data_IF_377811894540
#
_entry.id   IF_377811894540
#
_cell.length_a   1.000
_cell.length_b   1.000
_cell.length_c   1.000
_cell.angle_alpha   90.00
_cell.angle_beta   90.00
_cell.angle_gamma   90.00
#
_symmetry.space_group_name_H-M   'P 1'
#
loop_
_entity.id
_entity.type
_entity.pdbx_description
1 polymer ?
#
# COMPACT_ATOMS: atom_id res chain seq x y z
N UNK A 1 -17.82 -9.04 2.23
CA UNK A 1 -16.97 -10.40 3.19
C UNK A 1 -16.13 -9.31 4.50
N UNK A 2 -15.04 -8.58 4.04
CA UNK A 2 -14.75 -7.97 5.10
C UNK A 2 -15.32 -6.55 5.57
N UNK A 3 -16.07 -5.91 4.92
CA UNK A 3 -16.70 -4.57 5.36
C UNK A 3 -17.74 -5.52 6.08
N UNK A 4 -18.33 -6.82 6.02
CA UNK A 4 -19.68 -7.41 6.72
C UNK A 4 -19.65 -8.30 8.04
N UNK A 5 -17.82 -9.23 7.84
CA UNK A 5 -17.34 -10.01 9.03
C UNK A 5 -16.65 -9.34 9.88
N UNK A 6 -15.70 -8.27 9.77
CA UNK A 6 -14.76 -7.28 10.20
C UNK A 6 -13.57 -7.92 10.07
N UNK A 7 -12.64 -6.94 10.73
CA UNK A 7 -11.18 -7.54 10.63
C UNK A 7 -11.31 -8.90 11.66
N UNK A 8 -10.34 -9.85 11.35
CA UNK A 8 -10.22 -11.02 12.38
C UNK A 8 -8.81 -10.64 13.46
N UNK A 9 -8.91 -10.57 14.36
CA UNK A 9 -7.92 -10.10 15.54
C UNK A 9 -6.73 -11.45 15.28
N UNK A 10 -7.10 -12.45 14.99
CA UNK A 10 -6.09 -13.72 14.68
C UNK A 10 -5.46 -13.59 13.33
N UNK A 11 -5.57 -13.13 12.63
CA UNK A 11 -5.28 -12.46 11.19
C UNK A 11 -3.56 -11.91 11.64
N UNK A 12 -4.37 -10.28 12.30
CA UNK A 12 -3.40 -9.51 12.92
C UNK A 12 -1.94 -10.16 13.90
N UNK A 13 -2.72 -11.07 14.69
CA UNK A 13 -1.62 -11.98 15.36
C UNK A 13 -0.60 -12.95 14.27
N UNK A 14 -1.28 -13.34 13.77
CA UNK A 14 -0.50 -14.70 12.78
C UNK A 14 0.28 -13.20 12.15
N UNK A 15 0.35 -12.64 11.72
CA UNK A 15 1.08 -11.83 10.77
C UNK A 15 2.10 -11.25 11.28
N UNK A 16 1.84 -10.76 12.93
CA UNK A 16 2.56 -10.16 13.74
C UNK A 16 3.89 -11.23 13.98
N UNK A 17 3.94 -12.70 13.95
CA UNK A 17 4.71 -13.39 14.57
C UNK A 17 5.46 -13.88 13.16
N UNK A 18 4.60 -13.65 12.30
CA UNK A 18 5.20 -14.22 10.92
C UNK A 18 6.55 -13.10 10.52
N UNK A 19 5.91 -11.96 10.87
CA UNK A 19 7.16 -10.61 10.72
C UNK A 19 8.31 -10.60 12.24
N UNK A 20 7.83 -10.67 12.89
CA UNK A 20 8.94 -11.45 14.07
C UNK A 20 10.18 -12.42 14.06
N UNK A 21 9.16 -13.29 13.53
CA UNK A 21 10.13 -15.02 13.27
C UNK A 21 10.97 -14.25 11.89
N UNK A 22 10.46 -13.52 10.79
CA UNK A 22 11.34 -12.89 9.73
C UNK A 22 12.38 -12.02 10.02
N UNK A 23 12.21 -11.31 11.05
CA UNK A 23 13.39 -10.11 11.65
C UNK A 23 14.67 -10.79 12.60
N UNK A 24 13.88 -11.90 13.49
CA UNK A 24 15.19 -12.72 14.47
C UNK A 24 16.18 -13.76 13.27
N UNK A 25 15.29 -14.02 12.39
CA UNK A 25 16.32 -15.10 11.58
C UNK A 25 16.69 -14.34 10.45
N UNK A 26 16.23 -12.95 10.10
CA UNK A 26 17.17 -12.24 9.09
C UNK A 26 18.67 -12.44 8.85
N UNK A 27 18.95 -12.75 7.53
CA UNK A 27 20.35 -13.01 7.47
C UNK A 27 20.99 -11.65 7.13
N UNK A 28 22.13 -11.66 6.83
CA UNK A 28 23.03 -10.32 6.81
C UNK A 28 22.73 -9.94 5.51
N UNK A 29 22.55 -8.60 5.31
CA UNK A 29 22.22 -8.18 3.60
C UNK A 29 23.47 -7.50 3.24
N UNK A 30 23.48 -7.01 1.61
CA UNK A 30 24.22 -5.79 1.49
C UNK A 30 24.57 -4.88 2.25
N UNK A 31 26.00 -4.67 2.29
CA UNK A 31 25.88 -3.06 3.09
C UNK A 31 25.64 -2.05 2.62
N UNK A 32 25.37 -1.83 1.05
CA UNK A 32 25.12 -0.50 0.37
C UNK A 32 23.82 -0.52 0.20
N UNK A 33 22.70 -1.72 0.46
CA UNK A 33 21.56 -1.78 0.13
C UNK A 33 21.13 -1.63 1.98
N UNK A 34 21.50 -2.21 2.20
CA UNK A 34 21.62 -2.05 4.33
C UNK A 34 21.29 -0.21 5.02
N UNK A 35 22.53 0.28 4.34
CA UNK A 35 22.28 1.63 4.58
C UNK A 35 21.90 2.50 3.82
N UNK A 36 21.34 2.63 2.35
CA UNK A 36 20.62 2.49 1.28
C UNK A 36 19.02 3.25 2.19
N UNK A 37 18.64 1.60 2.47
CA UNK A 37 17.42 1.85 3.02
C UNK A 37 17.02 2.14 4.15
N UNK A 38 17.91 2.23 5.54
CA UNK A 38 17.81 2.58 6.43
C UNK A 38 18.27 3.94 6.63
N UNK A 39 18.72 4.68 5.57
CA UNK A 39 19.15 5.81 5.93
C UNK A 39 18.30 7.08 5.86
N UNK A 40 16.99 7.29 5.23
CA UNK A 40 15.78 7.62 4.93
C UNK A 40 14.59 7.18 6.44
N UNK A 41 14.85 6.39 7.14
CA UNK A 41 14.42 6.07 8.20
C UNK A 41 14.76 6.69 9.39
N UNK A 42 16.08 7.32 9.30
CA UNK A 42 16.73 7.75 10.62
C UNK A 42 15.94 9.14 10.63
N UNK A 43 15.14 9.79 9.20
CA UNK A 43 14.04 11.38 9.38
C UNK A 43 13.21 10.98 10.03
N UNK A 44 12.75 9.61 10.14
CA UNK A 44 11.14 9.42 10.60
C UNK A 44 11.33 8.64 11.72
N UNK A 45 12.11 8.31 12.28
CA UNK A 45 12.29 7.30 13.80
C UNK A 45 13.28 6.96 14.31
N UNK A 46 12.90 7.23 15.79
CA UNK A 46 14.27 7.41 16.37
C UNK A 46 15.15 6.15 16.09
N UNK A 47 16.50 6.64 16.82
CA UNK A 47 17.57 5.17 16.70
C UNK A 47 17.52 4.13 16.79
N UNK A 48 16.54 3.62 18.03
CA UNK A 48 16.18 2.72 18.92
C UNK A 48 15.51 1.47 18.04
N UNK A 49 14.57 2.44 17.22
CA UNK A 49 13.20 1.53 16.38
C UNK A 49 13.72 1.73 15.08
N UNK A 50 14.76 2.07 14.44
CA UNK A 50 15.31 2.06 13.09
C UNK A 50 15.13 0.63 12.62
N UNK A 51 15.61 -0.68 13.12
CA UNK A 51 15.75 -1.82 12.84
C UNK A 51 14.36 -2.68 13.10
N UNK A 52 13.90 -2.46 14.02
CA UNK A 52 12.21 -2.92 14.20
C UNK A 52 11.48 -2.54 13.65
N UNK A 53 11.03 -1.29 13.16
CA UNK A 53 9.95 -0.19 13.04
C UNK A 53 9.26 -1.32 11.92
N UNK A 54 10.04 -1.93 10.46
CA UNK A 54 9.35 -2.42 9.48
C UNK A 54 8.59 -3.88 9.58
N UNK A 55 9.01 -4.13 11.05
CA UNK A 55 9.09 -5.80 11.11
C UNK A 55 8.04 -6.10 12.63
N UNK A 56 8.35 -5.06 13.38
CA UNK A 56 7.69 -5.24 14.78
C UNK A 56 6.53 -4.81 14.96
N UNK A 57 4.93 -5.62 15.03
CA UNK A 57 3.82 -5.02 14.37
C UNK A 57 3.51 -5.14 16.11
N UNK A 58 3.43 -4.16 16.70
CA UNK A 58 2.99 -3.58 18.09
C UNK A 58 1.58 -4.05 18.75
N UNK A 59 0.66 -3.19 18.03
CA UNK A 59 -0.42 -2.91 18.79
C UNK A 59 -1.80 -3.32 17.15
N UNK A 60 -3.00 -3.93 17.86
CA UNK A 60 -3.68 -4.38 16.85
C UNK A 60 -5.10 -2.67 17.15
N UNK A 61 -5.01 -2.25 16.03
CA UNK A 61 -5.96 -1.08 16.14
C UNK A 61 -7.03 -1.63 15.02
N UNK A 62 -8.27 -1.69 15.36
CA UNK A 62 -9.33 -2.27 14.27
C UNK A 62 -9.86 -0.86 14.08
N UNK A 63 -9.72 0.06 15.13
CA UNK A 63 -10.32 1.52 14.45
C UNK A 63 -10.18 1.67 12.96
N UNK A 64 -8.36 2.00 13.13
CA UNK A 64 -7.78 2.39 11.87
C UNK A 64 -8.12 1.32 10.91
N UNK A 65 -8.26 -0.14 10.95
CA UNK A 65 -8.39 -0.84 9.99
C UNK A 65 -10.17 -0.60 9.54
N UNK A 66 -11.26 -0.39 9.94
CA UNK A 66 -12.45 0.20 9.69
C UNK A 66 -12.11 1.81 9.02
N UNK A 67 -11.89 2.58 9.76
CA UNK A 67 -11.19 3.75 8.78
C UNK A 67 -10.69 3.54 7.43
N UNK A 68 -9.72 2.95 7.24
CA UNK A 68 -9.39 2.77 5.63
C UNK A 68 -10.21 2.03 5.22
N UNK A 69 -10.71 0.85 5.35
CA UNK A 69 -12.18 0.13 4.76
C UNK A 69 -13.02 1.15 4.42
N UNK A 70 -13.18 1.93 5.37
CA UNK A 70 -14.40 3.27 4.95
C UNK A 70 -14.21 3.55 3.64
N UNK A 71 -12.63 3.65 3.50
CA UNK A 71 -12.49 4.86 2.12
C UNK A 71 -12.04 4.02 1.35
N UNK A 72 -12.75 2.72 0.94
CA UNK A 72 -12.12 1.58 0.10
C UNK A 72 -13.86 2.15 -0.50
N UNK A 73 -14.60 2.77 -1.29
CA UNK A 73 -15.84 3.58 -1.97
C UNK A 73 -15.82 3.48 -2.86
N UNK A 74 -16.82 3.26 -3.75
CA UNK A 74 -16.80 3.42 -5.56
C UNK A 74 -16.52 5.21 -5.83
N UNK A 75 -17.13 6.06 -4.48
CA UNK A 75 -16.70 7.33 -5.10
C UNK A 75 -15.26 7.75 -4.62
N UNK A 76 -14.43 7.40 -3.84
CA UNK A 76 -13.15 7.81 -3.95
C UNK A 76 -12.04 6.41 -4.69
N UNK A 77 -12.60 5.72 -5.97
CA UNK A 77 -12.33 4.79 -6.63
C UNK A 77 -11.00 5.74 -8.03
N UNK A 78 -10.09 4.92 -8.16
CA UNK A 78 -9.50 5.70 -9.98
C UNK A 78 -9.43 4.24 -10.02
N UNK A 79 -10.01 4.15 -11.99
CA UNK A 79 -9.52 2.98 -11.93
C UNK A 79 -8.12 3.73 -13.58
N UNK A 80 -7.13 2.35 -13.86
CA UNK A 80 -5.80 2.82 -14.76
C UNK A 80 -6.33 1.89 -16.08
N UNK A 81 -6.39 1.89 -17.05
CA UNK A 81 -6.59 1.02 -17.82
C UNK A 81 -5.12 1.34 -18.53
N UNK A 82 -4.14 0.33 -18.91
CA UNK A 82 -2.71 0.08 -19.96
C UNK A 82 -3.10 -0.50 -20.80
N UNK A 83 -3.12 -0.25 -21.67
CA UNK A 83 -3.00 -1.35 -23.04
C UNK A 83 -3.08 -0.94 -24.59
N UNK A 84 -2.40 -0.88 -25.59
CA UNK A 84 -2.69 -0.66 -26.46
C UNK A 84 -3.69 -0.78 -27.24
N UNK A 85 -4.98 -0.89 -27.07
CA UNK A 85 -5.91 -1.24 -27.34
C UNK A 85 -6.97 0.40 -26.79
N UNK A 86 -6.18 0.93 -26.46
CA UNK A 86 -6.92 2.17 -26.05
C UNK A 86 -6.14 3.48 -26.25
N UNK A 87 -5.33 3.45 -27.31
CA UNK A 87 -4.38 4.26 -27.77
C UNK A 87 -5.39 5.50 -28.73
N UNK A 88 -6.37 4.68 -29.22
CA UNK A 88 -7.43 5.83 -29.45
C UNK A 88 -7.92 7.18 -28.56
N UNK A 89 -8.29 6.40 -27.47
CA UNK A 89 -8.36 7.16 -26.59
C UNK A 89 -7.69 8.13 -25.53
N UNK A 90 -6.57 7.99 -25.87
CA UNK A 90 -5.18 8.91 -25.00
C UNK A 90 -5.16 9.96 -25.98
N UNK A 91 -6.05 11.26 -25.48
CA UNK A 91 -6.33 12.32 -26.11
C UNK A 91 -5.23 13.43 -25.53
N UNK A 92 -3.96 13.43 -24.06
CA UNK A 92 -3.48 13.96 -23.44
C UNK A 92 -2.19 12.92 -23.26
N UNK A 93 -0.63 14.30 -23.51
CA UNK A 93 0.24 13.86 -23.14
C UNK A 93 1.35 14.55 -22.10
N UNK A 94 1.73 13.50 -21.14
CA UNK A 94 2.22 13.64 -20.03
C UNK A 94 3.77 14.31 -20.63
N UNK A 95 3.84 15.92 -19.98
CA UNK A 95 5.00 16.40 -20.33
C UNK A 95 6.53 16.03 -20.49
N UNK A 96 6.80 15.23 -19.53
CA UNK A 96 8.19 14.93 -19.79
C UNK A 96 8.56 13.80 -19.92
N UNK A 97 8.10 12.30 -19.87
CA UNK A 97 8.06 11.43 -20.61
C UNK A 97 7.05 11.21 -21.69
N UNK A 98 6.43 12.02 -22.26
CA UNK A 98 5.73 11.95 -23.75
C UNK A 98 4.94 10.92 -23.89
N UNK A 99 3.77 10.49 -22.21
CA UNK A 99 3.26 9.11 -21.98
C UNK A 99 1.98 9.98 -22.95
N UNK A 100 1.64 9.27 -23.73
CA UNK A 100 -0.05 9.37 -23.99
C UNK A 100 -1.26 8.46 -22.92
N UNK A 101 -2.15 9.23 -22.23
CA UNK A 101 -2.81 9.19 -21.58
C UNK A 101 -4.00 10.01 -21.74
N UNK A 102 -5.50 9.24 -21.52
CA UNK A 102 -6.64 10.32 -21.54
C UNK A 102 -7.34 10.28 -20.53
N UNK A 103 -8.48 10.76 -19.76
CA UNK A 103 -8.97 11.07 -18.72
C UNK A 103 -10.41 11.10 -19.12
N UNK A 104 -11.33 9.86 -18.44
CA UNK A 104 -12.67 10.00 -18.58
C UNK A 104 -13.24 9.61 -17.43
N UNK A 105 -14.80 10.06 -16.78
CA UNK A 105 -15.22 10.36 -15.94
C UNK A 105 -15.85 8.58 -15.82
N UNK A 106 -16.05 7.92 -14.93
CA UNK A 106 -16.66 6.73 -14.61
C UNK A 106 -18.11 6.57 -14.91
N UNK A 107 -18.68 5.85 -15.77
CA UNK A 107 -20.23 6.29 -15.80
C UNK A 107 -20.57 5.60 -14.94
N UNK A 108 -21.58 6.60 -13.75
CA UNK A 108 -22.96 6.29 -12.76
C UNK A 108 -22.74 4.84 -12.53
N UNK A 109 -23.68 3.98 -14.01
CA UNK A 109 -24.28 2.72 -14.14
C UNK A 109 -23.40 1.68 -14.12
N UNK A 110 -22.08 2.07 -14.08
CA UNK A 110 -20.55 0.87 -13.76
C UNK A 110 -20.20 1.41 -12.01
N UNK A 111 -20.80 2.01 -11.21
CA UNK A 111 -20.44 2.61 -9.88
C UNK A 111 -21.30 2.17 -8.81
N UNK A 112 -22.89 1.88 -9.52
CA UNK A 112 -24.24 1.50 -8.47
C UNK A 112 -23.92 -0.06 -8.82
N UNK A 113 -23.55 -0.57 -7.57
CA UNK A 113 -24.17 -2.11 -6.86
C UNK A 113 -25.56 -2.44 -6.31
#
# INVERSE_FOLDING_TARGET
MLKHEGFQQWIFEEQRDIQALRFRFKGKEDPFEYVYRLSPRMFLYPPEDLLTVPHILTEFRPDLIEEILSSLAPDNFRCIIVSQKVADRCNETEEFYKARYGCDPIPLEKIEV
#
